data_IF_781661038403
#
_entry.id   IF_781661038403
#
_cell.length_a   1.000
_cell.length_b   1.000
_cell.length_c   1.000
_cell.angle_alpha   90.00
_cell.angle_beta   90.00
_cell.angle_gamma   90.00
#
_symmetry.space_group_name_H-M   'P 1'
#
loop_
_entity.id
_entity.type
_entity.pdbx_description
1 polymer ?
#
# COMPACT_ATOMS: atom_id res chain seq x y z
N UNK A 1 -46.65 -4.42 16.99
CA UNK A 1 -46.79 -2.86 17.08
C UNK A 1 -45.44 -2.17 17.87
N UNK A 2 -44.26 -2.10 17.34
CA UNK A 2 -43.20 -1.36 18.17
C UNK A 2 -43.00 0.35 17.39
N UNK A 3 -43.04 0.77 17.84
CA UNK A 3 -43.17 2.29 17.48
C UNK A 3 -42.30 2.27 16.67
N UNK A 4 -42.70 3.49 15.60
CA UNK A 4 -41.37 3.67 14.55
C UNK A 4 -41.14 6.02 15.43
N UNK A 5 -39.95 5.62 15.60
CA UNK A 5 -39.40 7.21 16.09
C UNK A 5 -38.04 7.07 14.64
N UNK A 6 -39.21 7.52 13.79
CA UNK A 6 -38.14 8.64 12.46
C UNK A 6 -37.37 9.62 13.19
N UNK A 7 -37.05 10.06 13.30
CA UNK A 7 -35.96 11.56 12.97
C UNK A 7 -34.21 11.24 13.20
N UNK A 8 -33.58 11.84 12.37
CA UNK A 8 -31.98 11.78 12.67
C UNK A 8 -31.15 11.78 11.35
N UNK A 9 -31.14 12.85 10.62
CA UNK A 9 -29.94 12.97 9.48
C UNK A 9 -28.95 12.75 10.19
N UNK A 10 -28.10 11.52 9.83
CA UNK A 10 -26.92 11.42 9.95
C UNK A 10 -26.45 10.25 10.67
N UNK A 11 -26.76 9.38 9.50
CA UNK A 11 -26.31 8.05 9.18
C UNK A 11 -24.84 7.97 8.45
N UNK A 12 -23.94 8.50 9.70
CA UNK A 12 -22.62 7.74 9.16
C UNK A 12 -22.36 6.23 9.29
N UNK A 13 -22.62 5.08 8.42
CA UNK A 13 -22.29 3.83 8.62
C UNK A 13 -20.65 3.85 8.94
N UNK A 14 -20.25 4.05 9.32
CA UNK A 14 -19.01 3.06 9.61
C UNK A 14 -19.06 2.09 9.45
N UNK A 15 -18.36 0.90 8.37
CA UNK A 15 -18.99 -0.58 7.97
C UNK A 15 -17.69 -0.78 9.14
N UNK A 16 -18.13 -1.71 10.23
CA UNK A 16 -17.00 -2.92 10.45
C UNK A 16 -16.75 -3.60 9.14
N UNK A 17 -14.96 -3.38 9.87
CA UNK A 17 -13.65 -3.99 9.07
C UNK A 17 -12.52 -3.11 8.76
N UNK A 18 -13.46 -1.44 8.14
CA UNK A 18 -12.24 -0.66 7.48
C UNK A 18 -11.28 -0.45 8.75
N UNK A 19 -11.34 -0.01 9.62
CA UNK A 19 -10.65 0.29 10.78
C UNK A 19 -9.49 -0.95 11.37
N UNK A 20 -9.99 -2.16 11.58
CA UNK A 20 -10.07 -3.43 11.90
C UNK A 20 -8.50 -3.79 10.95
N UNK A 21 -8.73 -3.84 9.69
CA UNK A 21 -8.06 -4.10 8.70
C UNK A 21 -6.82 -3.56 8.79
N UNK A 22 -7.12 -1.56 8.71
CA UNK A 22 -5.67 -1.19 8.93
C UNK A 22 -5.07 -1.40 10.40
N UNK A 23 -5.37 -1.85 11.45
CA UNK A 23 -4.98 -2.41 12.44
C UNK A 23 -3.81 -3.62 12.50
N UNK A 24 -4.93 -4.50 11.42
CA UNK A 24 -4.80 -5.84 11.13
C UNK A 24 -3.20 -5.49 10.20
N UNK A 25 -3.06 -4.87 9.41
CA UNK A 25 -2.23 -4.25 8.30
C UNK A 25 -1.00 -3.43 9.45
N UNK A 26 -1.08 -2.65 10.14
CA UNK A 26 0.07 -2.24 10.73
C UNK A 26 0.64 -3.47 12.08
N UNK A 27 -0.24 -4.09 12.33
CA UNK A 27 0.45 -5.53 13.28
C UNK A 27 0.99 -6.25 12.57
N UNK A 28 0.60 -6.89 11.08
CA UNK A 28 1.42 -7.77 9.89
C UNK A 28 2.53 -7.04 9.54
N UNK A 29 2.45 -5.85 9.30
CA UNK A 29 3.56 -4.96 8.27
C UNK A 29 4.64 -5.36 8.77
N UNK A 30 4.53 -5.04 10.56
CA UNK A 30 5.68 -5.31 11.03
C UNK A 30 6.42 -6.76 11.33
N UNK A 31 5.47 -7.79 11.09
CA UNK A 31 5.89 -9.23 11.42
C UNK A 31 6.68 -9.72 9.93
N UNK A 32 6.60 -9.20 8.99
CA UNK A 32 7.28 -9.83 7.36
C UNK A 32 8.67 -9.62 7.47
N UNK A 33 9.63 -10.66 7.54
CA UNK A 33 10.45 -10.84 7.34
C UNK A 33 11.11 -10.24 6.30
N UNK A 34 12.38 -9.45 5.87
CA UNK A 34 13.27 -9.00 5.29
C UNK A 34 14.01 -9.63 3.88
N UNK A 35 13.46 -10.97 3.86
CA UNK A 35 13.65 -11.89 2.58
C UNK A 35 12.94 -11.27 1.30
N UNK A 36 13.67 -11.67 0.50
CA UNK A 36 13.31 -11.80 -1.10
C UNK A 36 11.80 -11.44 -1.50
N UNK A 37 11.03 -12.40 -0.79
CA UNK A 37 9.54 -12.78 -1.21
C UNK A 37 8.86 -11.42 -0.30
N UNK A 38 9.41 -11.50 0.83
CA UNK A 38 8.65 -10.40 2.23
C UNK A 38 8.98 -9.17 1.49
N UNK A 39 10.30 -8.61 0.95
CA UNK A 39 10.32 -7.05 0.19
C UNK A 39 9.02 -7.21 -0.99
N UNK A 40 8.73 -7.93 -2.01
CA UNK A 40 7.74 -8.21 -2.76
C UNK A 40 6.11 -7.99 -2.10
N UNK A 41 6.17 -9.27 -0.68
CA UNK A 41 4.71 -8.65 -0.22
C UNK A 41 4.39 -7.39 0.27
N UNK A 42 5.39 -7.18 0.84
CA UNK A 42 5.93 -5.37 1.72
C UNK A 42 4.98 -4.70 0.64
N UNK A 43 5.74 -4.13 -0.52
CA UNK A 43 5.27 -4.00 -1.61
C UNK A 43 3.75 -3.76 -2.23
N UNK A 44 3.38 -5.33 -2.29
CA UNK A 44 2.00 -5.31 -2.44
C UNK A 44 0.54 -4.66 -1.38
N UNK A 45 1.49 -4.86 -0.45
CA UNK A 45 1.00 -4.40 0.89
C UNK A 45 0.99 -2.70 1.03
N UNK A 46 1.91 -2.35 0.64
CA UNK A 46 2.44 -0.63 0.92
C UNK A 46 1.24 0.22 -0.58
N UNK A 47 1.24 -0.86 -1.70
CA UNK A 47 0.67 -0.04 -2.64
C UNK A 47 -1.35 -0.76 -2.18
N UNK A 48 -1.53 -1.42 -1.51
CA UNK A 48 -2.77 -1.48 -1.07
C UNK A 48 -3.36 -0.59 -0.01
N UNK A 49 -2.26 -0.20 0.48
CA UNK A 49 -2.68 0.51 1.85
C UNK A 49 -3.02 2.15 1.05
N UNK A 50 -1.93 2.64 0.11
CA UNK A 50 -2.06 3.61 -0.10
C UNK A 50 -3.08 3.99 -1.56
N UNK A 51 -3.81 2.68 -1.68
CA UNK A 51 -4.89 2.59 -2.15
C UNK A 51 -6.18 2.85 -1.90
N UNK A 52 -5.98 2.63 -0.22
CA UNK A 52 -7.02 3.56 0.75
C UNK A 52 -7.40 4.60 0.71
N UNK A 53 -6.04 5.81 0.78
CA UNK A 53 -5.88 7.19 0.75
C UNK A 53 -6.65 7.79 -0.64
N UNK A 54 -7.29 8.81 -0.53
CA UNK A 54 -7.61 9.76 -1.45
C UNK A 54 -6.18 10.13 -2.28
N UNK A 55 -7.18 10.18 -3.74
CA UNK A 55 -8.42 9.42 -4.42
C UNK A 55 -8.50 8.06 -4.06
N UNK A 56 -9.68 7.76 -3.83
CA UNK A 56 -9.84 6.18 -3.60
C UNK A 56 -11.51 6.27 -3.68
N UNK A 57 -11.79 4.84 -4.10
CA UNK A 57 -13.16 4.19 -4.81
C UNK A 57 -13.71 4.36 -3.97
N UNK A 58 -13.61 3.95 -2.47
CA UNK A 58 -13.90 3.62 -0.71
C UNK A 58 -13.71 4.82 -0.08
N UNK A 59 -14.63 5.92 -0.43
CA UNK A 59 -14.42 7.34 0.77
C UNK A 59 -14.55 6.94 1.91
N UNK A 60 -15.08 5.76 2.53
CA UNK A 60 -15.57 6.06 3.82
C UNK A 60 -14.77 5.03 4.51
N UNK A 61 -13.27 4.89 3.99
CA UNK A 61 -12.45 4.06 4.92
C UNK A 61 -11.33 5.22 5.44
N UNK A 62 -11.14 6.48 4.68
CA UNK A 62 -10.86 7.14 5.84
C UNK A 62 -11.21 8.28 6.61
N UNK A 63 -11.08 7.24 8.03
CA UNK A 63 -12.02 7.67 9.05
C UNK A 63 -10.97 8.19 10.03
N UNK A 64 -11.73 9.76 11.00
CA UNK A 64 -10.35 10.02 11.63
C UNK A 64 -9.33 9.23 12.62
N UNK A 65 -9.32 7.89 12.79
CA UNK A 65 -9.49 5.94 13.01
C UNK A 65 -7.20 6.56 12.28
N UNK A 66 -8.07 6.55 10.99
CA UNK A 66 -6.86 6.26 10.21
C UNK A 66 -5.73 7.66 9.89
N UNK A 67 -6.44 8.63 10.12
CA UNK A 67 -5.79 9.90 10.10
C UNK A 67 -4.94 9.49 11.79
N UNK A 68 -5.48 9.21 12.34
CA UNK A 68 -4.74 8.89 14.08
C UNK A 68 -3.08 8.22 13.67
N UNK A 69 -3.39 7.17 12.85
CA UNK A 69 -2.45 6.25 12.51
C UNK A 69 -1.27 6.97 11.41
N UNK A 70 -1.60 8.11 11.01
CA UNK A 70 -0.73 8.53 9.76
C UNK A 70 0.57 8.13 10.22
N UNK A 71 1.30 8.73 11.43
CA UNK A 71 2.55 8.58 11.42
C UNK A 71 3.21 7.30 11.45
N UNK A 72 2.46 5.68 11.83
CA UNK A 72 3.08 5.04 11.56
C UNK A 72 2.99 4.41 9.89
N UNK A 73 1.73 4.85 9.49
CA UNK A 73 1.58 4.78 8.06
C UNK A 73 3.04 5.29 7.04
N UNK A 74 3.44 6.78 7.19
CA UNK A 74 3.78 7.37 6.68
C UNK A 74 5.74 6.70 6.96
N UNK A 75 5.65 6.45 8.16
CA UNK A 75 7.04 5.57 8.27
C UNK A 75 7.32 4.57 7.81
N UNK A 76 5.89 3.26 7.81
CA UNK A 76 5.90 2.15 6.81
C UNK A 76 6.36 2.54 5.28
N UNK A 77 5.78 3.74 4.64
CA UNK A 77 6.46 4.30 3.70
C UNK A 77 7.26 4.44 3.75
N UNK A 78 7.92 5.03 4.16
CA UNK A 78 9.26 5.36 4.01
C UNK A 78 10.67 4.15 4.07
N UNK A 79 10.10 2.93 5.23
CA UNK A 79 10.83 2.26 5.13
C UNK A 79 10.95 1.15 3.99
N UNK A 80 10.37 1.29 3.33
CA UNK A 80 9.64 0.69 2.22
C UNK A 80 10.28 1.42 1.03
N UNK A 81 10.17 2.43 1.07
CA UNK A 81 10.38 3.25 -0.31
C UNK A 81 12.16 3.34 -0.24
N UNK A 82 12.67 3.26 0.80
CA UNK A 82 13.85 3.09 0.51
C UNK A 82 14.19 2.15 0.54
N UNK A 83 13.71 0.73 0.87
CA UNK A 83 14.25 -0.30 0.57
C UNK A 83 13.85 -0.50 -0.96
N UNK A 84 12.98 -0.48 -1.74
CA UNK A 84 12.81 -0.35 -2.89
C UNK A 84 14.09 0.14 -3.89
N UNK A 85 14.74 1.25 -2.96
CA UNK A 85 15.87 1.87 -3.48
C UNK A 85 17.00 1.42 -3.44
N UNK A 86 17.28 0.59 -3.11
CA UNK A 86 18.23 -0.45 -2.87
C UNK A 86 18.07 -2.26 -3.32
N UNK A 87 16.73 -2.57 -3.09
CA UNK A 87 16.26 -3.58 -3.89
C UNK A 87 15.83 -3.97 -5.60
N UNK A 88 16.37 -2.60 -6.22
CA UNK A 88 15.75 -2.63 -7.88
C UNK A 88 15.70 -4.05 -8.32
N UNK A 89 15.73 -5.28 -8.22
CA UNK A 89 15.57 -6.46 -9.26
C UNK A 89 15.14 -7.63 -7.85
N UNK A 90 14.20 -7.52 -7.61
CA UNK A 90 13.50 -8.88 -7.04
C UNK A 90 12.83 -9.59 -7.72
N UNK A 91 13.57 -10.70 -8.32
CA UNK A 91 12.55 -11.35 -9.40
C UNK A 91 11.52 -12.04 -9.03
N UNK A 92 10.58 -12.03 -9.37
CA UNK A 92 9.32 -12.42 -8.79
C UNK A 92 8.75 -14.40 -9.02
N UNK A 93 8.69 -14.65 -7.82
CA UNK A 93 8.37 -15.52 -7.30
C UNK A 93 9.11 -16.93 -8.19
N UNK A 94 9.89 -17.44 -7.06
CA UNK A 94 10.61 -18.90 -8.15
C UNK A 94 9.61 -19.96 -7.61
N UNK A 95 8.26 -19.76 -8.83
CA UNK A 95 7.46 -20.99 -8.28
C UNK A 95 8.16 -22.38 -8.81
N UNK A 96 8.84 -23.24 -8.13
CA UNK A 96 9.14 -24.25 -8.55
C UNK A 96 8.72 -25.29 -9.94
N UNK A 97 8.95 -25.77 -10.84
CA UNK A 97 8.63 -25.70 -11.65
C UNK A 97 8.69 -27.39 -11.63
N UNK A 98 7.77 -28.06 -10.43
CA UNK A 98 7.96 -29.66 -10.38
C UNK A 98 7.03 -30.49 -12.09
N UNK A 99 8.26 -30.93 -12.63
CA UNK A 99 7.82 -31.22 -14.01
C UNK A 99 8.88 -32.85 -13.92
N UNK A 100 8.58 -33.58 -13.02
CA UNK A 100 8.56 -35.45 -12.68
C UNK A 100 8.35 -35.87 -14.39
N UNK A 101 7.28 -35.31 -15.30
CA UNK A 101 6.54 -36.22 -16.55
C UNK A 101 6.85 -35.16 -17.71
N UNK A 102 7.77 -35.63 -18.63
CA UNK A 102 7.74 -35.88 -20.10
C UNK A 102 8.12 -34.20 -20.68
N UNK A 103 9.22 -35.03 -21.72
CA UNK A 103 9.72 -33.78 -22.74
C UNK A 103 9.46 -32.21 -22.33
N UNK A 104 10.44 -31.94 -21.85
CA UNK A 104 11.14 -30.70 -20.83
C UNK A 104 11.95 -29.60 -21.43
N UNK A 105 11.30 -29.33 -22.62
CA UNK A 105 12.20 -27.74 -23.46
C UNK A 105 11.02 -26.75 -23.88
N UNK A 106 10.29 -27.39 -24.77
CA UNK A 106 9.22 -26.48 -25.11
C UNK A 106 8.15 -26.37 -23.81
N UNK A 107 7.88 -26.83 -23.04
CA UNK A 107 7.28 -26.19 -21.78
C UNK A 107 7.91 -25.03 -20.96
N UNK A 108 9.58 -25.68 -21.24
CA UNK A 108 10.08 -24.76 -20.08
C UNK A 108 10.06 -23.46 -20.61
N UNK A 109 10.56 -23.28 -22.13
CA UNK A 109 10.22 -22.12 -22.49
C UNK A 109 9.15 -21.85 -22.77
N UNK A 110 7.98 -22.06 -22.73
CA UNK A 110 6.69 -21.83 -22.76
C UNK A 110 5.91 -21.13 -21.35
N UNK A 111 6.92 -22.13 -20.39
CA UNK A 111 6.11 -21.68 -18.45
C UNK A 111 7.11 -20.45 -18.36
N UNK A 112 8.32 -20.12 -18.93
CA UNK A 112 9.17 -19.11 -18.53
C UNK A 112 8.76 -17.83 -19.43
N UNK A 113 8.17 -18.03 -20.61
CA UNK A 113 7.73 -17.16 -21.34
C UNK A 113 6.42 -16.72 -20.80
N UNK A 114 5.77 -17.44 -19.96
CA UNK A 114 4.58 -17.18 -19.27
C UNK A 114 4.73 -16.23 -17.82
N UNK A 115 5.34 -16.26 -17.13
CA UNK A 115 6.62 -16.31 -16.21
C UNK A 115 6.29 -14.64 -16.39
N UNK A 116 7.38 -14.51 -17.30
CA UNK A 116 7.52 -12.95 -17.82
C UNK A 116 6.48 -12.04 -18.53
N UNK A 117 5.33 -12.94 -19.17
CA UNK A 117 4.37 -12.18 -19.44
C UNK A 117 3.43 -11.59 -18.48
N UNK A 118 3.37 -12.51 -17.21
CA UNK A 118 2.35 -12.46 -16.28
C UNK A 118 3.07 -11.40 -14.87
N UNK A 119 4.63 -11.56 -15.60
CA UNK A 119 5.33 -10.77 -14.40
C UNK A 119 5.51 -9.08 -14.81
N UNK A 120 4.60 -8.74 -16.38
CA UNK A 120 3.79 -7.24 -17.13
C UNK A 120 3.13 -6.78 -16.55
N UNK A 121 2.06 -7.72 -15.98
CA UNK A 121 0.85 -7.18 -15.77
C UNK A 121 0.82 -7.32 -14.00
N UNK A 122 1.97 -7.80 -13.63
CA UNK A 122 1.81 -7.73 -11.77
C UNK A 122 1.70 -6.19 -11.64
N UNK A 123 1.07 -4.96 -10.56
CA UNK A 123 1.27 -3.93 -10.54
C UNK A 123 2.32 -3.92 -9.77
N UNK A 124 2.70 -4.96 -8.88
CA UNK A 124 3.65 -4.86 -8.10
C UNK A 124 4.99 -4.93 -8.48
N UNK A 125 4.99 -5.39 -9.67
CA UNK A 125 6.56 -5.19 -10.37
C UNK A 125 6.48 -4.52 -11.74
N UNK A 126 5.34 -3.37 -12.27
CA UNK A 126 5.27 -2.61 -12.91
C UNK A 126 4.82 -1.15 -12.11
N UNK A 127 4.17 -1.02 -10.77
CA UNK A 127 3.85 0.15 -10.19
C UNK A 127 5.53 0.84 -9.84
N UNK A 128 5.48 2.46 -9.86
CA UNK A 128 6.10 3.35 -9.52
C UNK A 128 5.60 3.61 -7.84
N UNK A 129 5.96 2.89 -7.25
CA UNK A 129 5.32 3.40 -5.91
C UNK A 129 5.32 4.54 -5.05
N UNK A 130 6.51 5.06 -5.74
CA UNK A 130 7.49 6.66 -5.35
C UNK A 130 6.07 7.59 -6.01
N UNK A 131 5.45 7.47 -7.02
CA UNK A 131 5.04 8.36 -8.13
C UNK A 131 3.64 8.30 -7.07
N UNK A 132 3.09 6.71 -6.98
CA UNK A 132 2.06 6.32 -5.91
C UNK A 132 1.57 7.24 -4.79
N UNK A 133 2.92 6.74 -4.23
CA UNK A 133 2.65 7.93 -2.79
C UNK A 133 2.59 9.04 -3.03
N UNK A 134 3.31 9.68 -3.68
CA UNK A 134 3.18 11.09 -3.98
C UNK A 134 1.65 11.97 -3.87
N UNK A 135 1.20 11.36 -5.29
CA UNK A 135 -0.24 10.76 -6.39
C UNK A 135 -1.33 11.27 -4.88
N UNK A 136 -1.14 10.37 -3.79
CA UNK A 136 -1.13 9.60 -2.93
C UNK A 136 -1.70 10.81 -1.70
N UNK A 137 -0.56 11.46 -1.42
CA UNK A 137 -0.30 12.10 -0.51
C UNK A 137 -0.75 13.85 -0.74
N UNK A 138 -0.81 14.02 -2.12
CA UNK A 138 -1.70 15.58 -2.71
C UNK A 138 -3.04 15.48 -3.02
N UNK A 139 -3.33 13.83 -3.28
CA UNK A 139 -4.95 13.77 -2.93
C UNK A 139 -6.00 13.78 -1.67
N UNK A 140 -4.73 13.22 -0.83
CA UNK A 140 -5.28 13.54 0.50
C UNK A 140 -4.99 14.99 1.04
N UNK A 141 -4.16 15.48 0.98
CA UNK A 141 -4.13 16.96 0.93
C UNK A 141 -5.96 17.62 0.81
N UNK A 142 -5.66 17.78 -0.30
CA UNK A 142 -6.80 18.22 -1.51
C UNK A 142 -8.28 17.40 -1.00
N UNK A 143 -8.13 16.07 0.02
CA UNK A 143 -9.50 15.92 0.01
C UNK A 143 -10.17 16.19 1.61
N UNK A 144 -8.97 16.48 2.63
CA UNK A 144 -9.24 16.71 4.22
C UNK A 144 -9.18 18.46 4.13
N UNK A 145 -8.35 19.14 2.80
CA UNK A 145 -7.99 20.54 2.96
C UNK A 145 -6.86 20.37 3.55
N UNK A 146 -6.03 22.00 3.36
CA UNK A 146 -4.78 22.13 3.77
C UNK A 146 -4.66 21.96 5.13
N UNK A 147 -5.13 22.61 6.11
CA UNK A 147 -5.50 22.91 7.21
C UNK A 147 -5.24 21.33 7.87
N UNK A 148 -6.63 20.73 8.03
CA UNK A 148 -6.86 19.22 8.55
C UNK A 148 -5.28 18.63 7.92
N UNK A 149 -4.43 18.52 7.06
CA UNK A 149 -3.55 17.84 6.53
C UNK A 149 -2.14 18.84 6.92
N UNK A 150 -2.04 19.70 7.59
CA UNK A 150 -0.89 20.33 8.47
C UNK A 150 -0.85 19.60 9.21
N UNK A 151 -2.21 19.62 10.14
CA UNK A 151 -2.11 18.96 11.62
C UNK A 151 -1.64 17.47 11.65
N UNK A 152 -1.86 16.82 10.82
CA UNK A 152 -1.92 14.99 10.23
C UNK A 152 -0.07 15.55 10.30
N UNK A 153 0.47 16.26 9.76
CA UNK A 153 2.13 16.34 9.05
C UNK A 153 2.66 16.99 10.81
N UNK A 154 2.05 17.29 11.88
CA UNK A 154 2.44 17.86 12.85
C UNK A 154 2.44 16.66 13.71
N UNK A 155 1.63 15.68 13.75
CA UNK A 155 1.84 14.65 14.53
C UNK A 155 2.83 13.29 14.07
N UNK A 156 3.23 13.48 12.77
CA UNK A 156 4.65 12.84 12.27
C UNK A 156 6.05 13.08 12.57
N UNK A 157 6.92 12.74 12.85
CA UNK A 157 7.98 12.80 13.19
C UNK A 157 8.78 14.03 12.25
N UNK A 158 9.26 15.06 12.68
CA UNK A 158 9.88 15.82 11.15
C UNK A 158 11.21 14.86 10.30
N UNK A 159 11.58 14.13 10.96
CA UNK A 159 12.68 13.44 10.34
C UNK A 159 12.15 12.62 9.03
N UNK A 160 11.22 12.05 9.64
CA UNK A 160 10.28 10.82 8.26
C UNK A 160 9.81 11.89 7.69
N UNK A 161 8.79 12.97 7.66
CA UNK A 161 8.80 13.84 6.41
C UNK A 161 9.63 14.31 5.62
N UNK A 162 10.70 14.44 6.02
CA UNK A 162 11.97 15.36 5.24
C UNK A 162 12.56 14.15 4.42
N UNK A 163 12.87 13.06 5.21
CA UNK A 163 13.38 11.71 4.16
C UNK A 163 12.37 11.37 3.32
N UNK A 164 10.83 11.23 3.63
CA UNK A 164 9.83 10.78 2.38
C UNK A 164 10.00 11.83 1.26
N UNK A 165 10.37 13.23 1.82
CA UNK A 165 10.13 14.21 0.89
C UNK A 165 11.59 14.32 0.19
N UNK A 166 12.37 13.91 0.55
CA UNK A 166 13.94 13.63 -0.62
C UNK A 166 13.86 12.46 -0.96
N UNK A 167 12.71 11.01 -0.55
CA UNK A 167 12.73 10.00 -1.54
C UNK A 167 11.98 10.40 -2.65
N UNK A 168 10.93 11.71 -2.51
CA UNK A 168 9.51 11.54 -3.75
C UNK A 168 10.32 12.92 -4.67
N UNK A 169 10.90 13.97 -3.94
CA UNK A 169 11.63 14.78 -4.94
C UNK A 169 13.39 14.85 -5.29
N UNK A 170 13.88 13.61 -5.04
CA UNK A 170 15.03 12.84 -5.78
C UNK A 170 14.72 11.83 -6.96
N UNK A 171 14.12 12.71 -8.47
CA UNK A 171 14.39 12.14 -9.41
C UNK A 171 15.52 12.33 -10.00
N UNK A 172 16.48 11.34 -10.05
CA UNK A 172 17.32 10.95 -10.58
C UNK A 172 16.90 9.67 -11.55
#
# INVERSE_FOLDING_TARGET
VFPVTSLGSGGVTLSFGAQELVDMYLVKFKGIEPDSNGALHQKVWLLFMLSLLPPSPVPTIYSPHVLQRMDQLLDICLTMLTQQLTLSNTDPYTVGYDCDEETIETGKQAYEASIVDEGKKDIANTSDARSIFKMKMEGLASAIGNDAYQQVLNTVEPVILQQLERIVNNTK
#
